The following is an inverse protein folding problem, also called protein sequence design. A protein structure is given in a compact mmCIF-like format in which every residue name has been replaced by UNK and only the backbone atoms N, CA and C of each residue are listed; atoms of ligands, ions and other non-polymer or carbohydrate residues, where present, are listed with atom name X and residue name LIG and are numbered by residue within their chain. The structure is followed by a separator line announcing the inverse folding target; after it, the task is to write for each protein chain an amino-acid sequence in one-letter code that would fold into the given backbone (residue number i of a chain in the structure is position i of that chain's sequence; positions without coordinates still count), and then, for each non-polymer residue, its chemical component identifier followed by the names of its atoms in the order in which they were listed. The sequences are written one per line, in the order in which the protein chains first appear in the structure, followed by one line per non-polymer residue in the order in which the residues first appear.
data_IF_837432498159
#
_entry.id   IF_837432498159
#
_cell.length_a   1.000
_cell.length_b   1.000
_cell.length_c   1.000
_cell.angle_alpha   90.00
_cell.angle_beta   90.00
_cell.angle_gamma   90.00
#
_symmetry.space_group_name_H-M   'P 1'
#
loop_
_entity.id
_entity.type
_entity.pdbx_description
1 polymer ?
#
# COMPACT_ATOMS: atom_id res chain seq x y z
N UNK A 1 20.01 -18.54 13.16
CA UNK A 1 19.87 -18.96 11.35
C UNK A 1 18.80 -17.62 11.12
N UNK A 2 19.58 -16.82 9.77
CA UNK A 2 18.91 -15.47 9.43
C UNK A 2 18.15 -16.54 8.30
N UNK A 3 16.69 -15.85 7.99
CA UNK A 3 16.00 -16.86 7.03
C UNK A 3 16.93 -16.86 5.40
N UNK A 4 16.86 -17.52 4.64
CA UNK A 4 17.79 -17.72 3.53
C UNK A 4 16.57 -16.57 2.41
N UNK A 5 16.69 -15.57 2.24
CA UNK A 5 16.29 -14.88 1.30
C UNK A 5 16.01 -15.66 -0.23
N UNK A 6 16.68 -16.43 -0.72
CA UNK A 6 16.53 -17.33 -1.97
C UNK A 6 15.11 -18.23 -1.44
N UNK A 7 14.96 -18.89 -0.10
CA UNK A 7 13.90 -19.76 0.18
C UNK A 7 12.41 -19.33 0.41
N UNK A 8 12.75 -17.88 0.18
CA UNK A 8 11.31 -17.16 0.87
C UNK A 8 10.69 -16.32 -0.39
N UNK A 9 11.26 -16.19 -1.49
CA UNK A 9 10.73 -15.28 -2.69
C UNK A 9 9.95 -16.58 -3.41
N UNK A 10 9.06 -15.38 -4.22
CA UNK A 10 7.99 -16.23 -5.14
C UNK A 10 8.95 -16.28 -6.30
N UNK A 11 8.09 -17.29 -7.30
CA UNK A 11 9.72 -17.66 -8.17
C UNK A 11 9.61 -17.15 -9.56
N UNK A 12 8.65 -15.68 -9.15
CA UNK A 12 9.41 -14.65 -10.19
C UNK A 12 10.15 -13.02 -9.25
N UNK A 13 10.37 -13.87 -8.10
CA UNK A 13 11.29 -12.74 -7.37
C UNK A 13 13.18 -13.20 -7.59
N UNK A 14 14.15 -12.55 -7.65
CA UNK A 14 15.30 -12.88 -7.39
C UNK A 14 15.52 -12.09 -6.36
N UNK A 15 16.62 -12.79 -5.20
CA UNK A 15 17.45 -11.82 -4.51
C UNK A 15 18.04 -10.48 -4.96
N UNK A 16 18.71 -10.43 -5.86
CA UNK A 16 19.39 -9.79 -6.14
C UNK A 16 18.20 -8.31 -6.81
N UNK A 17 16.92 -8.64 -6.97
CA UNK A 17 15.96 -7.73 -7.09
C UNK A 17 15.39 -6.99 -5.90
N UNK A 18 15.31 -7.51 -4.98
CA UNK A 18 14.92 -7.26 -3.66
C UNK A 18 16.28 -6.55 -2.91
N UNK A 19 17.17 -6.77 -3.42
CA UNK A 19 18.46 -5.92 -2.74
C UNK A 19 18.65 -4.80 -3.44
N UNK A 20 18.89 -4.88 -5.26
CA UNK A 20 18.76 -3.15 -5.64
C UNK A 20 17.54 -2.58 -5.30
N UNK A 21 16.47 -3.13 -4.99
CA UNK A 21 15.19 -2.03 -4.58
C UNK A 21 15.29 -1.72 -3.49
N UNK A 22 15.97 -2.30 -2.65
CA UNK A 22 16.49 -1.81 -1.26
C UNK A 22 17.49 -0.87 -1.37
N UNK A 23 18.27 -0.60 -1.68
CA UNK A 23 19.49 -0.09 -1.94
C UNK A 23 18.76 1.41 -2.73
N UNK A 24 18.18 1.09 -3.55
CA UNK A 24 17.16 2.52 -4.61
C UNK A 24 16.08 3.37 -3.45
N UNK A 25 15.98 2.23 -2.36
CA UNK A 25 14.72 3.00 -0.93
C UNK A 25 15.97 3.83 -0.29
N UNK A 26 16.68 3.26 0.00
CA UNK A 26 17.79 3.33 0.94
C UNK A 26 18.86 4.97 0.24
N UNK A 27 18.94 4.89 -1.14
CA UNK A 27 19.51 6.51 -2.02
C UNK A 27 18.37 7.22 -1.69
N UNK A 28 17.38 7.26 -1.70
CA UNK A 28 16.33 8.15 -1.21
C UNK A 28 16.16 8.82 -0.37
N UNK A 29 15.69 7.70 0.77
CA UNK A 29 15.73 7.76 2.50
C UNK A 29 16.75 7.40 2.85
N UNK A 30 18.44 8.55 3.02
CA UNK A 30 19.27 8.09 3.68
C UNK A 30 19.19 7.18 5.14
N UNK A 31 18.20 7.76 5.81
CA UNK A 31 18.15 7.11 7.37
C UNK A 31 18.07 5.61 7.27
N UNK A 32 17.96 4.61 6.20
CA UNK A 32 17.63 3.04 5.99
C UNK A 32 19.21 2.71 6.33
N UNK A 33 20.06 3.81 5.87
CA UNK A 33 21.26 3.14 6.14
C UNK A 33 21.95 3.24 7.94
N UNK A 34 21.19 3.72 8.75
CA UNK A 34 21.46 3.82 10.01
C UNK A 34 20.36 2.90 10.97
N UNK A 35 19.56 2.11 9.90
CA UNK A 35 19.08 0.94 10.47
C UNK A 35 19.50 -0.37 10.68
N UNK A 36 19.55 -0.92 11.50
CA UNK A 36 20.15 -2.09 11.95
C UNK A 36 20.01 -2.83 10.82
N UNK A 37 21.04 -3.90 10.38
CA UNK A 37 21.24 -5.09 9.80
C UNK A 37 20.02 -6.01 9.19
N UNK A 38 20.12 -6.37 10.77
CA UNK A 38 18.46 -7.36 10.68
C UNK A 38 16.89 -6.78 10.49
N UNK A 39 16.65 -5.76 11.12
CA UNK A 39 15.72 -5.31 10.56
C UNK A 39 15.05 -4.96 8.92
N UNK A 40 16.84 -4.48 8.22
CA UNK A 40 16.30 -4.54 6.67
C UNK A 40 16.53 -5.36 6.02
N UNK A 41 17.05 -6.46 6.31
CA UNK A 41 17.02 -8.34 6.04
C UNK A 41 15.86 -8.32 6.31
N UNK A 42 15.26 -8.13 7.57
CA UNK A 42 13.30 -8.88 7.70
C UNK A 42 12.71 -8.12 6.77
N UNK A 43 12.81 -6.76 6.31
CA UNK A 43 11.60 -6.36 6.00
C UNK A 43 12.28 -6.23 4.35
N UNK A 44 13.23 -6.79 3.88
CA UNK A 44 12.94 -7.01 2.50
C UNK A 44 12.52 -8.85 2.34
N UNK A 45 12.69 -9.43 3.51
CA UNK A 45 11.93 -10.84 3.12
C UNK A 45 10.41 -10.47 3.23
N UNK A 46 10.17 -9.86 3.96
CA UNK A 46 8.35 -9.11 4.14
C UNK A 46 8.02 -9.01 2.48
N UNK A 47 8.71 -8.29 2.32
CA UNK A 47 8.13 -7.47 0.84
C UNK A 47 8.54 -8.69 -0.16
N UNK A 48 9.62 -9.18 0.38
CA UNK A 48 9.56 -10.71 -0.91
C UNK A 48 8.53 -11.59 -0.60
N UNK A 49 7.99 -12.12 0.31
CA UNK A 49 6.67 -12.63 1.09
C UNK A 49 5.52 -12.48 0.11
N UNK A 50 5.50 -11.02 -0.07
CA UNK A 50 3.80 -10.55 -0.70
C UNK A 50 4.49 -10.47 -2.23
N UNK A 51 5.82 -10.82 -2.65
CA UNK A 51 6.18 -10.26 -4.14
C UNK A 51 5.90 -8.85 -4.40
N UNK A 52 6.07 -7.44 -3.12
CA UNK A 52 5.87 -6.40 -3.78
C UNK A 52 7.12 -5.97 -3.96
N UNK A 53 7.26 -4.79 -4.56
CA UNK A 53 8.57 -3.89 -4.70
C UNK A 53 8.57 -3.18 -3.37
N UNK A 54 9.37 -2.66 -2.63
CA UNK A 54 10.17 -2.13 -1.59
C UNK A 54 10.73 -0.70 -1.88
N UNK A 55 11.29 -0.55 -2.95
CA UNK A 55 11.82 1.22 -3.83
C UNK A 55 11.27 1.83 -3.29
N UNK A 56 9.55 1.49 -3.17
CA UNK A 56 8.27 3.10 -3.31
C UNK A 56 8.58 4.15 -3.94
N UNK A 57 8.71 3.13 -5.06
CA UNK A 57 9.22 4.12 -7.12
C UNK A 57 7.40 4.10 -7.40
N UNK A 58 6.95 3.01 -7.12
CA UNK A 58 5.67 2.62 -8.13
C UNK A 58 4.60 2.57 -6.82
N UNK A 59 4.55 2.81 -5.62
CA UNK A 59 3.99 2.99 -4.54
C UNK A 59 3.38 1.34 -4.63
N UNK A 60 3.92 0.36 -4.65
CA UNK A 60 3.55 -1.05 -4.50
C UNK A 60 3.95 -1.28 -2.87
N UNK A 61 5.13 -0.91 -2.46
CA UNK A 61 5.48 -0.28 -0.60
C UNK A 61 6.48 -0.03 -0.60
N UNK A 62 7.31 0.47 0.69
CA UNK A 62 8.17 1.24 0.95
C UNK A 62 9.14 0.69 2.27
N UNK A 63 10.30 0.74 2.37
CA UNK A 63 11.37 0.80 3.44
C UNK A 63 10.91 1.63 4.36
N UNK A 64 10.18 1.96 5.63
CA UNK A 64 10.29 2.78 6.29
C UNK A 64 11.35 2.43 7.62
N UNK A 65 12.20 3.55 7.85
CA UNK A 65 12.96 3.86 9.08
C UNK A 65 12.12 3.85 10.87
N UNK A 66 12.06 3.32 11.76
CA UNK A 66 11.87 3.94 12.94
C UNK A 66 12.70 3.57 13.91
N UNK A 67 12.30 5.00 14.73
CA UNK A 67 12.86 4.71 16.02
C UNK A 67 12.81 3.48 17.06
N UNK A 68 13.91 2.71 17.46
CA UNK A 68 13.24 2.16 18.59
C UNK A 68 13.98 2.06 19.80
N UNK A 69 13.18 2.75 20.84
CA UNK A 69 13.87 3.40 21.75
C UNK A 69 14.25 2.08 22.98
N UNK A 70 13.76 0.87 22.81
CA UNK A 70 14.39 0.14 23.72
C UNK A 70 15.33 -0.62 23.44
N UNK A 71 15.91 -0.63 22.19
CA UNK A 71 17.15 -0.91 21.32
C UNK A 71 18.24 0.00 20.89
N UNK A 72 17.39 1.44 21.73
CA UNK A 72 18.49 3.04 21.04
C UNK A 72 18.76 2.29 20.09
N UNK A 73 18.36 2.04 18.79
CA UNK A 73 18.92 1.73 17.42
C UNK A 73 17.74 2.11 15.80
N UNK A 74 17.94 2.55 15.25
CA UNK A 74 16.74 2.44 13.99
C UNK A 74 15.92 1.58 13.66
N UNK A 75 14.91 1.05 13.52
CA UNK A 75 14.61 -0.40 12.68
C UNK A 75 13.97 -0.31 11.57
N UNK A 76 14.25 -0.73 9.97
CA UNK A 76 13.61 -0.84 9.11
C UNK A 76 12.04 -1.68 9.18
N UNK A 77 11.21 -0.84 8.38
CA UNK A 77 9.75 -2.05 8.70
C UNK A 77 9.57 -1.63 7.04
N UNK A 78 9.04 -3.01 6.29
CA UNK A 78 8.16 -3.01 5.06
C UNK A 78 6.61 -2.41 5.26
N UNK A 79 6.31 -1.28 5.09
CA UNK A 79 4.78 -1.16 4.40
C UNK A 79 4.48 -1.22 3.39
N UNK A 80 3.43 -2.02 2.93
CA UNK A 80 2.73 -2.08 1.66
C UNK A 80 2.02 -1.22 1.63
N UNK A 81 2.10 -0.41 -0.03
CA UNK A 81 1.18 0.36 -0.33
C UNK A 81 -0.21 0.29 -1.15
N UNK A 82 -0.84 1.21 -0.95
CA UNK A 82 -2.42 1.10 -1.32
C UNK A 82 -1.96 0.29 -2.54
N UNK A 83 -1.56 0.68 -3.90
CA UNK A 83 -1.32 -0.08 -4.86
C UNK A 83 -0.66 -1.30 -5.29
N UNK A 84 -0.14 -1.45 -4.07
CA UNK A 84 0.54 -2.94 -3.84
C UNK A 84 -0.53 -3.71 -3.51
N UNK A 85 -1.08 -3.58 -2.38
CA UNK A 85 -2.11 -4.11 -2.17
C UNK A 85 -3.44 -4.03 -2.87
N UNK A 86 -3.69 -3.25 -3.91
CA UNK A 86 -4.62 -3.51 -4.98
C UNK A 86 -3.95 -4.87 -6.15
N UNK A 87 -2.33 -5.04 -6.07
CA UNK A 87 -2.10 -5.77 -6.98
C UNK A 87 -2.20 -6.94 -6.32
N UNK A 88 -2.07 -7.45 -5.00
CA UNK A 88 -1.70 -8.10 -4.31
C UNK A 88 -3.59 -9.07 -4.17
N UNK A 89 -4.03 -7.96 -4.36
CA UNK A 89 -5.91 -8.42 -4.26
C UNK A 89 -6.17 -9.04 -5.91
N UNK A 90 -6.06 -8.74 -6.96
CA UNK A 90 -6.13 -8.82 -7.99
C UNK A 90 -5.12 -10.59 -8.71
N UNK A 91 -4.64 -10.77 -8.10
CA UNK A 91 -3.31 -11.70 -7.91
C UNK A 91 -3.95 -12.70 -8.02
N UNK A 92 -5.50 -12.89 -7.14
CA UNK A 92 -6.51 -14.13 -6.92
C UNK A 92 -7.23 -14.66 -7.93
N UNK A 93 -7.56 -13.37 -8.82
CA UNK A 93 -8.45 -13.23 -10.06
C UNK A 93 -10.07 -13.19 -9.36
N UNK A 94 -10.14 -13.54 -8.72
CA UNK A 94 -11.70 -13.26 -8.07
C UNK A 94 -11.94 -11.37 -8.17
N UNK A 95 -10.81 -10.81 -8.00
CA UNK A 95 -10.89 -9.00 -8.22
C UNK A 95 -11.11 -8.68 -9.12
N UNK A 96 -11.38 -8.58 -10.15
CA UNK A 96 -11.38 -8.07 -11.90
C UNK A 96 -11.28 -6.92 -11.62
N UNK A 97 -11.33 -5.98 -10.97
CA UNK A 97 -10.78 -4.46 -10.88
C UNK A 97 -10.82 -4.23 -9.39
N UNK A 98 -10.44 -3.15 -9.45
CA UNK A 98 -10.26 -2.36 -7.57
C UNK A 98 -9.59 -0.72 -7.82
N UNK A 99 -10.76 0.15 -6.95
CA UNK A 99 -9.99 1.33 -7.39
C UNK A 99 -9.88 2.30 -5.84
N UNK A 100 -9.21 3.02 -5.81
CA UNK A 100 -9.03 3.63 -4.35
C UNK A 100 -9.42 5.27 -4.73
N UNK A 101 -10.17 5.97 -4.55
CA UNK A 101 -9.73 7.45 -4.52
C UNK A 101 -10.34 8.68 -3.36
N UNK A 102 -9.54 9.28 -3.13
CA UNK A 102 -9.64 10.38 -2.16
C UNK A 102 -10.96 11.60 -2.31
N UNK A 103 -11.56 11.80 -1.90
CA UNK A 103 -12.96 12.62 -1.62
C UNK A 103 -12.47 13.90 -1.15
N UNK A 104 -12.91 14.97 -1.77
CA UNK A 104 -11.85 16.32 -1.00
C UNK A 104 -13.29 17.15 -0.50
N UNK A 105 -13.46 18.05 -0.22
CA UNK A 105 -14.40 18.90 0.21
C UNK A 105 -15.34 19.79 -0.66
N UNK A 106 -14.77 19.91 -1.37
CA UNK A 106 -15.37 20.51 -2.74
C UNK A 106 -16.01 19.45 -4.16
N UNK A 107 -15.94 17.94 -3.74
CA UNK A 107 -16.20 17.55 -4.71
C UNK A 107 -17.57 16.98 -4.42
N UNK A 108 -18.05 16.96 -5.38
CA UNK A 108 -19.48 16.37 -5.21
C UNK A 108 -19.71 14.82 -5.06
N UNK A 109 -20.11 14.53 -4.09
CA UNK A 109 -19.73 13.16 -3.46
C UNK A 109 -21.09 12.49 -2.29
N UNK A 110 -21.99 11.38 -2.56
CA UNK A 110 -22.20 10.81 -1.79
C UNK A 110 -22.49 8.87 -2.22
N UNK A 111 -22.56 8.77 -0.46
CA UNK A 111 -22.89 7.26 -0.68
C UNK A 111 -24.08 7.06 -0.57
N UNK A 112 -24.84 6.15 -1.20
CA UNK A 112 -25.90 5.58 -1.22
C UNK A 112 -25.82 4.12 -0.37
N UNK A 113 -26.73 3.76 0.81
CA UNK A 113 -26.92 2.65 1.17
C UNK A 113 -28.56 1.68 0.98
N UNK A 114 -28.01 1.05 1.33
CA UNK A 114 -29.62 -0.06 1.36
C UNK A 114 -29.95 -1.01 0.12
N UNK A 115 -30.79 -1.04 -0.36
CA UNK A 115 -31.59 -1.87 -1.78
C UNK A 115 -30.44 -1.92 -3.08
N UNK A 116 -30.05 -0.79 -3.13
CA UNK A 116 -28.91 -0.28 -4.51
C UNK A 116 -28.07 0.52 -3.88
N UNK A 117 -26.89 -0.04 -3.06
CA UNK A 117 -25.76 0.77 -2.74
C UNK A 117 -25.18 0.77 -3.72
N UNK A 118 -24.61 2.37 -3.65
CA UNK A 118 -23.45 2.82 -4.78
C UNK A 118 -23.10 4.13 -4.37
N UNK A 119 -21.51 4.67 -4.87
CA UNK A 119 -21.02 5.87 -4.39
C UNK A 119 -21.00 6.61 -5.91
N UNK A 120 -21.65 7.88 -5.58
CA UNK A 120 -21.17 9.07 -6.84
C UNK A 120 -20.69 9.62 -6.07
N UNK A 121 -19.26 9.65 -7.27
CA UNK A 121 -18.31 10.77 -6.85
C UNK A 121 -17.75 11.70 -8.38
N UNK A 122 -17.91 12.80 -8.47
CA UNK A 122 -17.62 13.41 -9.29
C UNK A 122 -16.72 14.71 -9.02
N UNK A 123 -15.51 14.28 -9.02
CA UNK A 123 -14.64 15.30 -8.62
C UNK A 123 -14.62 16.92 -9.11
N UNK A 124 -14.44 18.14 -8.31
CA UNK A 124 -14.13 19.46 -8.89
C UNK A 124 -13.03 19.41 -9.54
N UNK A 125 -13.04 20.15 -10.82
CA UNK A 125 -12.05 20.17 -11.66
C UNK A 125 -11.80 21.78 -11.84
N UNK A 126 -13.07 22.22 -11.57
CA UNK A 126 -12.53 23.95 -12.11
C UNK A 126 -12.31 24.96 -10.78
N UNK A 127 -11.63 24.46 -9.46
CA UNK A 127 -11.50 24.86 -8.90
C UNK A 127 -10.63 24.58 -7.64
N UNK A 128 -9.86 25.12 -6.71
CA UNK A 128 -9.15 24.02 -5.92
C UNK A 128 -10.38 22.89 -5.09
N UNK A 129 -9.44 21.59 -4.79
CA UNK A 129 -10.98 20.75 -4.24
C UNK A 129 -11.01 20.83 -2.61
N UNK A 130 -9.97 21.57 -2.29
CA UNK A 130 -10.20 21.69 -0.73
C UNK A 130 -8.99 20.60 0.38
N UNK A 131 -9.94 20.51 1.56
CA UNK A 131 -9.07 19.45 1.90
C UNK A 131 -9.82 18.33 1.77
N UNK A 132 -9.08 17.25 2.02
CA UNK A 132 -8.96 15.39 2.10
C UNK A 132 -10.57 15.63 3.38
N UNK A 133 -11.39 14.95 2.89
CA UNK A 133 -12.63 14.73 3.68
C UNK A 133 -12.88 12.77 4.03
N UNK A 134 -12.22 12.06 3.38
CA UNK A 134 -12.21 11.08 3.03
C UNK A 134 -12.17 10.29 2.22
N UNK A 135 -12.22 8.93 2.18
CA UNK A 135 -11.41 7.93 0.81
C UNK A 135 -12.52 6.83 0.72
N UNK A 136 -12.54 6.05 -0.31
CA UNK A 136 -13.32 5.20 -0.68
C UNK A 136 -12.32 4.20 -1.51
N UNK A 137 -12.85 3.13 -1.28
CA UNK A 137 -12.65 1.59 -2.31
C UNK A 137 -13.68 1.17 -3.40
N UNK A 138 -13.51 0.66 -4.19
CA UNK A 138 -14.42 0.15 -5.37
C UNK A 138 -13.86 -1.22 -5.80
N UNK A 139 -14.51 -2.66 -5.64
CA UNK A 139 -13.94 -3.65 -6.42
C UNK A 139 -14.97 -4.06 -7.03
N UNK A 140 -14.63 -4.86 -7.98
CA UNK A 140 -15.66 -5.34 -9.24
C UNK A 140 -15.16 -6.92 -8.88
N UNK A 141 -15.86 -7.47 -8.84
CA UNK A 141 -15.94 -9.20 -8.45
C UNK A 141 -16.21 -10.00 -9.22
N UNK A 142 -15.04 -11.14 -9.78
CA UNK A 142 -15.83 -12.01 -10.67
C UNK A 142 -17.23 -12.99 -10.36
N UNK A 143 -18.27 -12.01 -11.49
CA UNK A 143 -19.17 -12.90 -11.89
C UNK A 143 -20.28 -12.45 -10.38
N UNK A 144 -20.06 -11.15 -10.14
CA UNK A 144 -21.28 -10.35 -9.10
C UNK A 144 -21.82 -9.47 -9.56
N UNK A 145 -22.92 -9.54 -9.45
CA UNK A 145 -24.01 -8.68 -9.99
C UNK A 145 -23.45 -6.85 -9.96
N UNK A 146 -23.15 -6.65 -7.91
CA UNK A 146 -22.95 -5.70 -7.73
C UNK A 146 -21.62 -5.21 -7.77
N UNK A 147 -21.18 -3.96 -7.46
CA UNK A 147 -19.59 -4.08 -6.95
C UNK A 147 -19.72 -3.83 -5.06
N UNK A 148 -18.73 -4.04 -4.99
CA UNK A 148 -18.63 -4.10 -3.06
C UNK A 148 -17.69 -2.78 -3.21
N UNK A 149 -18.15 -1.65 -1.92
CA UNK A 149 -17.63 -0.54 -2.25
C UNK A 149 -17.86 -0.33 -0.39
N UNK A 150 -16.77 0.50 -0.22
CA UNK A 150 -16.27 1.19 1.11
C UNK A 150 -16.02 2.57 1.13
N UNK A 151 -16.89 3.39 2.08
CA UNK A 151 -16.06 4.62 1.95
C UNK A 151 -15.82 4.76 3.90
N UNK A 152 -14.51 5.52 3.78
CA UNK A 152 -14.06 5.91 5.17
C UNK A 152 -14.03 7.31 5.23
N UNK A 153 -14.58 7.83 6.13
CA UNK A 153 -13.35 9.43 6.67
C UNK A 153 -12.56 9.83 7.12
N UNK A 154 -12.03 10.70 7.24
CA UNK A 154 -10.66 10.88 7.39
C UNK A 154 -10.53 10.82 9.11
N UNK A 155 -11.50 11.12 9.66
CA UNK A 155 -11.92 10.80 11.19
C UNK A 155 -11.22 9.05 11.15
N UNK A 156 -12.08 7.82 10.47
CA UNK A 156 -12.13 6.66 10.58
C UNK A 156 -10.57 6.03 9.85
N UNK A 157 -10.12 6.59 9.07
CA UNK A 157 -9.08 6.57 8.83
C UNK A 157 -7.68 6.83 9.45
N UNK A 158 -7.65 7.77 10.39
CA UNK A 158 -6.94 8.09 11.40
C UNK A 158 -6.80 7.47 13.18
N UNK A 159 -8.18 6.59 13.24
CA UNK A 159 -8.50 5.91 14.05
C UNK A 159 -7.60 4.92 14.04
#
# INVERSE_FOLDING_TARGET
MAPDLANVLPKHMTPERVAKAALVAASRNPQLFECTRSSLALAMIKAGELGLDCSGRLGAGWLVPYWNGRIQAREAQFIPGYRGLIELAKRGGEVTDLQAKLVYANDIFSVVEGSDPHIEHRPCHDRDRGEIVGAYAIAWLRGAEHTVHEYMTVGEIKA
#
